data_IF_417762138271
#
_entry.id   IF_417762138271
#
_cell.length_a   1.000
_cell.length_b   1.000
_cell.length_c   1.000
_cell.angle_alpha   90.00
_cell.angle_beta   90.00
_cell.angle_gamma   90.00
#
_symmetry.space_group_name_H-M   'P 1'
#
loop_
_entity.id
_entity.type
_entity.pdbx_description
1 polymer ?
#
# COMPACT_ATOMS: atom_id res chain seq x y z
N UNK A 1 4.46 16.93 7.50
CA UNK A 1 4.87 15.95 6.88
C UNK A 1 5.95 17.02 5.64
N UNK A 2 7.34 17.02 6.06
CA UNK A 2 8.23 18.00 5.31
C UNK A 2 8.65 16.75 4.34
N UNK A 3 8.40 17.86 2.95
CA UNK A 3 9.36 17.25 1.55
C UNK A 3 10.51 18.21 1.41
N UNK A 4 11.79 17.43 1.12
CA UNK A 4 13.00 17.77 0.68
C UNK A 4 13.63 16.98 -0.67
N UNK A 5 14.32 17.86 -1.44
CA UNK A 5 14.50 17.45 -2.42
C UNK A 5 15.69 16.67 -2.50
N UNK A 6 15.50 15.07 -2.85
CA UNK A 6 17.10 13.84 -3.04
C UNK A 6 18.01 14.56 -3.25
N UNK A 7 19.38 14.67 -2.90
CA UNK A 7 20.83 14.77 -3.01
C UNK A 7 20.82 14.44 -4.37
N UNK A 8 20.80 13.04 -4.67
CA UNK A 8 21.11 12.57 -5.74
C UNK A 8 20.64 12.81 -7.10
N UNK A 9 19.13 13.06 -7.06
CA UNK A 9 18.52 13.09 -8.10
C UNK A 9 17.52 14.36 -8.43
N UNK A 10 17.85 15.17 -7.70
CA UNK A 10 16.47 16.35 -7.03
C UNK A 10 15.00 15.77 -7.09
N UNK A 11 14.58 14.94 -6.93
CA UNK A 11 13.42 14.25 -6.83
C UNK A 11 12.72 14.98 -5.31
N UNK A 12 11.62 14.92 -5.11
CA UNK A 12 11.13 15.52 -3.84
C UNK A 12 10.74 14.03 -3.12
N UNK A 13 11.38 13.88 -1.70
CA UNK A 13 11.19 12.63 -0.77
C UNK A 13 10.72 13.31 0.27
N UNK A 14 10.10 12.48 1.04
CA UNK A 14 9.24 12.77 2.25
C UNK A 14 10.57 12.47 3.62
N UNK A 15 10.88 13.35 4.54
CA UNK A 15 11.78 12.96 5.21
C UNK A 15 11.98 11.97 5.93
N UNK A 16 10.56 11.28 6.07
CA UNK A 16 10.62 9.96 6.75
C UNK A 16 10.89 8.74 5.83
N UNK A 17 11.37 9.01 4.51
CA UNK A 17 11.25 7.94 3.82
C UNK A 17 12.56 7.44 3.75
N UNK A 18 13.30 6.14 3.95
CA UNK A 18 14.19 5.36 3.56
C UNK A 18 15.28 5.51 2.70
N UNK A 19 14.49 5.77 1.82
CA UNK A 19 15.14 5.50 0.08
C UNK A 19 14.15 6.73 -0.72
N UNK A 20 14.87 7.13 -1.73
CA UNK A 20 14.06 7.78 -2.99
C UNK A 20 13.28 7.19 -3.72
N UNK A 21 11.80 6.95 -4.04
CA UNK A 21 10.94 6.68 -4.93
C UNK A 21 11.42 6.87 -6.38
N UNK A 22 11.85 7.39 -6.79
CA UNK A 22 12.55 7.50 -7.78
C UNK A 22 13.82 7.38 -8.25
N UNK A 23 14.73 7.25 -8.04
CA UNK A 23 16.28 6.75 -8.32
C UNK A 23 16.30 5.32 -7.56
N UNK A 24 15.89 5.20 -6.25
CA UNK A 24 16.76 4.27 -5.14
C UNK A 24 17.42 4.93 -4.40
N UNK A 25 18.00 6.10 -4.81
CA UNK A 25 19.34 6.32 -3.61
C UNK A 25 18.45 6.62 -2.26
N UNK A 26 19.38 6.02 -1.59
CA UNK A 26 19.41 6.10 -0.15
C UNK A 26 20.94 6.57 0.75
N UNK A 27 20.77 6.43 2.25
CA UNK A 27 21.80 6.98 3.21
C UNK A 27 23.45 6.17 2.63
N UNK A 28 23.12 4.89 2.06
CA UNK A 28 24.46 4.18 1.85
C UNK A 28 24.93 4.50 0.67
N UNK A 29 23.83 4.81 -0.54
CA UNK A 29 23.99 4.82 -2.22
C UNK A 29 24.25 6.12 -2.36
N UNK A 30 23.54 7.09 -2.51
CA UNK A 30 23.89 8.28 -2.36
C UNK A 30 22.97 9.81 -1.90
N UNK A 31 22.55 9.50 -0.35
CA UNK A 31 22.54 10.78 0.55
C UNK A 31 23.64 11.26 1.95
N UNK A 32 24.54 10.34 1.73
CA UNK A 32 25.63 10.28 2.25
C UNK A 32 26.52 10.86 1.66
N UNK A 33 28.09 11.58 2.14
CA UNK A 33 29.19 11.90 2.07
C UNK A 33 29.80 10.53 1.07
N UNK A 34 29.93 10.85 -0.35
CA UNK A 34 30.72 10.09 -1.05
C UNK A 34 32.10 9.79 -0.68
N UNK A 35 32.68 10.26 0.28
CA UNK A 35 33.67 9.57 1.10
C UNK A 35 33.43 8.46 1.77
N UNK A 36 31.98 8.42 2.54
CA UNK A 36 31.84 7.59 3.52
C UNK A 36 31.19 6.04 2.74
N UNK A 37 31.03 6.06 1.93
CA UNK A 37 30.48 5.19 0.26
C UNK A 37 31.34 4.13 0.14
N UNK A 38 31.74 3.43 0.78
CA UNK A 38 32.64 2.36 0.22
C UNK A 38 31.67 1.11 -1.19
N UNK A 39 32.46 1.70 -2.48
CA UNK A 39 32.14 0.65 -3.72
C UNK A 39 33.38 -0.21 -3.70
N UNK A 40 32.23 -1.46 -3.09
CA UNK A 40 33.08 -2.93 -3.74
C UNK A 40 33.08 -3.19 -5.15
N UNK A 41 34.51 -2.89 -5.51
CA UNK A 41 34.38 -3.14 -6.99
C UNK A 41 34.64 -5.05 -7.19
N UNK A 42 33.91 -5.43 -7.91
CA UNK A 42 34.65 -7.34 -7.90
C UNK A 42 35.38 -7.25 -9.18
N UNK A 43 36.27 -7.96 -9.21
CA UNK A 43 36.65 -8.13 -11.01
C UNK A 43 35.80 -9.28 -11.77
N UNK A 44 35.20 -8.68 -12.55
CA UNK A 44 34.87 -9.53 -13.25
C UNK A 44 35.56 -10.58 -14.19
N UNK A 45 34.81 -11.93 -14.26
CA UNK A 45 35.43 -13.00 -14.97
C UNK A 45 35.45 -12.61 -16.20
N UNK A 46 36.60 -12.68 -17.23
CA UNK A 46 36.72 -12.83 -18.43
C UNK A 46 35.69 -13.46 -19.64
N UNK A 47 35.08 -12.48 -20.48
CA UNK A 47 34.35 -12.82 -21.15
C UNK A 47 34.39 -13.86 -21.99
N UNK A 48 34.20 -15.25 -21.88
CA UNK A 48 34.17 -16.24 -22.80
C UNK A 48 32.65 -16.62 -23.60
N UNK A 49 33.00 -16.04 -24.63
CA UNK A 49 31.94 -15.55 -25.56
C UNK A 49 30.95 -16.78 -25.89
N UNK A 50 29.93 -16.63 -24.59
CA UNK A 50 28.58 -17.78 -24.90
C UNK A 50 27.93 -16.63 -25.05
N UNK A 51 26.80 -16.78 -25.55
CA UNK A 51 25.43 -15.85 -25.80
C UNK A 51 24.79 -16.06 -24.58
N UNK A 52 24.90 -14.61 -23.20
CA UNK A 52 24.29 -14.01 -22.52
C UNK A 52 22.88 -14.32 -22.76
N UNK A 53 22.25 -15.31 -22.08
CA UNK A 53 20.73 -15.48 -22.13
C UNK A 53 19.84 -14.24 -21.15
N UNK A 54 18.82 -13.25 -21.43
CA UNK A 54 18.24 -12.52 -20.58
C UNK A 54 17.92 -12.74 -20.08
N UNK A 55 18.37 -12.90 -18.50
CA UNK A 55 17.77 -12.87 -17.13
C UNK A 55 16.34 -12.07 -17.38
N UNK A 56 14.88 -12.17 -17.45
CA UNK A 56 13.91 -11.91 -17.20
C UNK A 56 13.76 -11.76 -15.27
N UNK A 57 14.09 -10.48 -15.39
CA UNK A 57 13.79 -10.15 -13.86
C UNK A 57 12.35 -9.91 -13.93
N UNK A 58 11.28 -10.77 -13.84
CA UNK A 58 9.99 -10.77 -13.41
C UNK A 58 9.62 -9.85 -12.25
N UNK A 59 9.37 -8.59 -12.20
CA UNK A 59 9.21 -7.65 -11.08
C UNK A 59 7.10 -8.30 -11.36
N UNK A 60 7.40 -9.03 -10.15
CA UNK A 60 6.26 -9.59 -9.28
C UNK A 60 5.87 -8.33 -8.52
N UNK A 61 4.59 -7.22 -8.94
CA UNK A 61 4.02 -6.31 -7.99
C UNK A 61 2.15 -6.54 -8.58
N UNK A 62 2.14 -7.77 -9.01
CA UNK A 62 0.84 -8.17 -9.22
C UNK A 62 0.11 -8.94 -8.65
N UNK A 63 0.56 -9.70 -7.41
CA UNK A 63 0.18 -10.36 -6.60
C UNK A 63 -0.55 -9.86 -5.31
N UNK A 64 -0.08 -9.04 -5.35
CA UNK A 64 -1.01 -8.25 -3.76
C UNK A 64 -2.56 -7.79 -3.47
N UNK A 65 -2.65 -7.76 -4.92
CA UNK A 65 -4.68 -6.69 -5.13
C UNK A 65 -5.43 -7.50 -5.27
N UNK A 66 -5.05 -9.03 -5.75
CA UNK A 66 -5.83 -9.99 -5.86
C UNK A 66 -6.38 -10.15 -4.35
N UNK A 67 -5.84 -10.70 -3.61
CA UNK A 67 -6.07 -11.13 -1.98
C UNK A 67 -6.74 -10.29 -1.34
N UNK A 68 -6.56 -9.03 -1.64
CA UNK A 68 -6.92 -7.96 -0.79
C UNK A 68 -8.87 -7.95 -1.17
N UNK A 69 -9.22 -7.97 -2.23
CA UNK A 69 -10.63 -8.05 -2.74
C UNK A 69 -10.94 -9.26 -2.80
N UNK A 70 -10.35 -10.36 -2.43
CA UNK A 70 -11.23 -12.15 -2.39
C UNK A 70 -11.44 -11.93 -0.51
N UNK A 71 -10.74 -11.30 0.23
CA UNK A 71 -10.78 -10.84 1.71
C UNK A 71 -11.94 -9.81 1.91
N UNK A 72 -11.87 -8.69 1.20
CA UNK A 72 -12.35 -7.58 1.98
C UNK A 72 -14.62 -8.21 1.30
N UNK A 73 -14.58 -8.88 0.46
CA UNK A 73 -15.62 -9.72 -0.11
C UNK A 73 -16.44 -10.46 1.10
N UNK A 74 -15.76 -11.39 1.05
CA UNK A 74 -15.74 -12.42 2.75
C UNK A 74 -16.29 -12.09 3.55
N UNK A 75 -15.49 -10.15 4.01
CA UNK A 75 -15.67 -10.11 5.17
C UNK A 75 -16.74 -9.02 5.13
N UNK A 76 -17.34 -8.82 4.22
CA UNK A 76 -18.11 -7.47 4.10
C UNK A 76 -19.71 -8.79 3.93
N UNK A 77 -19.65 -9.49 3.27
CA UNK A 77 -20.18 -10.25 3.16
C UNK A 77 -20.99 -10.95 4.77
N UNK A 78 -19.75 -11.12 5.56
CA UNK A 78 -20.08 -12.08 6.93
C UNK A 78 -20.66 -10.81 7.86
N UNK A 79 -20.16 -9.79 7.71
CA UNK A 79 -21.18 -8.44 8.09
C UNK A 79 -22.21 -8.19 8.03
N UNK A 80 -22.63 -8.14 6.69
CA UNK A 80 -23.98 -8.25 5.92
C UNK A 80 -24.86 -9.12 6.52
N UNK A 81 -24.55 -10.35 6.90
CA UNK A 81 -25.05 -11.74 7.38
C UNK A 81 -25.47 -11.74 8.80
N UNK A 82 -24.68 -10.93 9.14
CA UNK A 82 -24.73 -10.50 11.03
C UNK A 82 -25.33 -9.78 11.41
N UNK A 83 -26.02 -8.69 10.31
CA UNK A 83 -26.60 -7.01 10.94
C UNK A 83 -28.17 -7.19 10.45
N UNK A 84 -28.71 -8.41 10.04
CA UNK A 84 -30.57 -8.13 8.83
C UNK A 84 -31.56 -8.57 9.29
N UNK A 85 -31.52 -9.12 11.26
CA UNK A 85 -32.93 -9.83 11.80
C UNK A 85 -33.27 -9.03 12.88
N UNK A 86 -31.94 -8.92 14.00
CA UNK A 86 -32.89 -8.66 15.15
C UNK A 86 -33.19 -6.81 15.14
N UNK A 87 -32.04 -5.88 14.91
CA UNK A 87 -32.23 -4.75 14.87
C UNK A 87 -33.16 -4.19 13.95
N UNK A 88 -33.56 -5.12 12.43
CA UNK A 88 -34.52 -4.58 12.07
C UNK A 88 -36.27 -4.06 12.62
N UNK A 89 -36.53 -5.57 13.85
CA UNK A 89 -37.36 -5.15 14.28
C UNK A 89 -37.69 -3.97 15.51
N UNK A 90 -36.44 -4.06 15.91
CA UNK A 90 -36.94 -2.42 16.99
C UNK A 90 -36.60 -1.50 15.92
N UNK A 91 -36.24 -1.29 14.90
CA UNK A 91 -36.57 0.22 13.82
C UNK A 91 -37.90 0.45 13.63
N UNK A 92 -38.40 -0.79 13.22
CA UNK A 92 -39.76 -1.09 12.94
C UNK A 92 -40.75 -0.52 13.94
N UNK A 93 -40.23 -1.12 15.28
CA UNK A 93 -41.13 -0.99 16.73
C UNK A 93 -41.19 0.61 17.04
N UNK A 94 -39.77 1.15 17.01
CA UNK A 94 -39.28 2.60 17.18
C UNK A 94 -40.17 3.33 16.19
N UNK A 95 -40.61 2.85 14.82
CA UNK A 95 -40.83 3.93 13.53
C UNK A 95 -42.71 3.76 14.53
N UNK A 96 -42.87 2.60 14.62
CA UNK A 96 -44.61 2.31 15.06
C UNK A 96 -45.00 3.45 16.20
N UNK A 97 -43.95 3.25 16.80
CA UNK A 97 -44.43 4.08 18.43
C UNK A 97 -44.48 5.56 18.04
N UNK A 98 -43.36 5.80 17.53
CA UNK A 98 -42.95 7.55 16.64
C UNK A 98 -44.69 8.11 16.21
N UNK A 99 -44.90 7.23 15.08
CA UNK A 99 -46.00 7.45 14.48
C UNK A 99 -47.41 7.23 15.20
N UNK A 100 -47.24 6.53 16.14
CA UNK A 100 -48.36 6.32 17.17
C UNK A 100 -48.41 7.53 17.77
N UNK A 101 -46.95 8.49 18.58
CA UNK A 101 -47.46 9.81 19.35
C UNK A 101 -47.65 10.57 18.44
N UNK A 102 -46.82 10.76 16.61
CA UNK A 102 -47.98 11.70 16.21
C UNK A 102 -48.92 11.98 15.62
N UNK A 103 -50.09 10.80 15.69
CA UNK A 103 -51.30 10.71 15.45
C UNK A 103 -52.48 11.24 16.63
N UNK A 104 -51.52 10.80 18.06
CA UNK A 104 -52.16 11.32 19.02
C UNK A 104 -52.07 12.95 19.42
N UNK A 105 -51.12 13.37 18.77
CA UNK A 105 -50.76 15.11 18.69
C UNK A 105 -51.49 15.89 17.99
N UNK A 106 -52.61 15.39 16.98
CA UNK A 106 -53.84 15.81 15.67
C UNK A 106 -55.10 15.49 15.75
#
# INVERSE_FOLDING_TARGET
>A
MELQDCPHCGSPVESSSICCKACGSDVETGWGDPADIDYQSIALPEEDSNPVQPLEVARNRRRRTGLALLGGLAVGGLVAANFLPTEALLIWLVIGLYLRMVQQEG
#
